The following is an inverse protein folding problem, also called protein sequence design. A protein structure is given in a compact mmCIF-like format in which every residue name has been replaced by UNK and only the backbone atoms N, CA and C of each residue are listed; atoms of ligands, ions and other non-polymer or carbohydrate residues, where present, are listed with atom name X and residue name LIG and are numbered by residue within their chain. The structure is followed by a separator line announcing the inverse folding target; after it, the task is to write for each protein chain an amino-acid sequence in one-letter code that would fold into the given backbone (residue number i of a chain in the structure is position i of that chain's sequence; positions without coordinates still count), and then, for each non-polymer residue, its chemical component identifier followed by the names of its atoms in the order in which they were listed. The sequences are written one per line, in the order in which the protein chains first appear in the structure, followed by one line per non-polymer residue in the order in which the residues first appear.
data_IF_377138132060
#
_entry.id   IF_377138132060
#
_cell.length_a   1.000
_cell.length_b   1.000
_cell.length_c   1.000
_cell.angle_alpha   90.00
_cell.angle_beta   90.00
_cell.angle_gamma   90.00
#
_symmetry.space_group_name_H-M   'P 1'
#
loop_
_entity.id
_entity.type
_entity.pdbx_description
1 polymer ?
#
# COMPACT_ATOMS: atom_id res chain seq x y z
N UNK A 1 10.40 18.95 -1.30
CA UNK A 1 8.82 18.75 -0.78
C UNK A 1 7.97 18.05 -0.56
N UNK A 2 7.37 17.91 0.67
CA UNK A 2 7.09 16.08 0.90
C UNK A 2 5.40 16.43 0.61
N UNK A 3 5.05 14.80 0.36
CA UNK A 3 3.29 14.55 0.14
C UNK A 3 3.19 13.55 1.19
N UNK A 4 2.08 13.80 1.86
CA UNK A 4 1.76 12.65 2.58
C UNK A 4 0.38 12.11 2.56
N UNK A 5 -0.31 10.71 2.35
CA UNK A 5 -1.31 10.32 2.38
C UNK A 5 -1.78 8.84 3.39
N UNK A 6 -2.76 8.73 4.05
CA UNK A 6 -2.82 7.89 5.09
C UNK A 6 -3.92 6.42 4.03
N UNK A 7 -3.58 5.22 4.42
CA UNK A 7 -4.57 3.76 4.47
C UNK A 7 -4.73 3.85 5.14
N UNK A 8 -6.33 4.32 5.96
CA UNK A 8 -6.44 3.57 7.09
C UNK A 8 -7.18 1.69 6.77
N UNK A 9 -7.58 1.23 7.87
CA UNK A 9 -8.04 -0.18 7.35
C UNK A 9 -9.10 -0.04 6.74
N UNK A 10 -9.59 -0.73 5.36
CA UNK A 10 -10.50 -0.50 4.98
C UNK A 10 -11.67 -1.44 5.57
N UNK A 11 -13.06 -0.06 5.37
CA UNK A 11 -14.30 -0.77 6.44
C UNK A 11 -15.23 -2.13 5.58
N UNK A 12 -15.07 -2.14 4.44
CA UNK A 12 -15.68 -3.33 3.34
C UNK A 12 -14.68 -4.65 4.19
N UNK A 13 -15.69 -5.01 4.27
CA UNK A 13 -15.04 -6.93 4.37
C UNK A 13 -14.40 -7.27 3.08
N UNK A 14 -13.44 -7.65 3.60
CA UNK A 14 -12.25 -8.66 2.03
C UNK A 14 -12.66 -10.01 2.46
N UNK A 15 -11.69 -10.65 0.83
CA UNK A 15 -12.33 -11.91 0.89
C UNK A 15 -11.41 -12.95 2.16
N UNK A 16 -10.62 -12.27 3.01
CA UNK A 16 -10.41 -13.32 3.98
C UNK A 16 -11.05 -12.39 4.83
N UNK A 17 -11.71 -13.42 6.14
CA UNK A 17 -12.30 -13.17 7.41
C UNK A 17 -11.18 -12.05 8.08
N UNK A 18 -12.01 -10.89 8.76
CA UNK A 18 -11.43 -10.04 9.95
C UNK A 18 -10.47 -9.27 9.26
N UNK A 19 -10.21 -8.92 7.84
CA UNK A 19 -8.98 -8.51 7.04
C UNK A 19 -9.40 -7.14 6.86
N UNK A 20 -9.47 -6.50 7.22
CA UNK A 20 -9.69 -4.75 7.08
C UNK A 20 -8.77 -4.29 6.88
N UNK A 21 -7.30 -4.53 7.63
CA UNK A 21 -5.78 -3.98 7.68
C UNK A 21 -4.84 -4.63 6.08
N UNK A 22 -4.43 -4.00 5.67
CA UNK A 22 -3.19 -4.28 4.77
C UNK A 22 -3.01 -5.50 4.80
N UNK A 23 -3.35 -6.37 3.73
CA UNK A 23 -2.46 -7.79 3.99
C UNK A 23 -1.16 -8.02 3.94
N UNK A 24 -0.57 -8.97 4.55
CA UNK A 24 1.41 -9.68 4.41
C UNK A 24 1.02 -9.78 2.88
N UNK A 25 2.30 -10.80 2.88
CA UNK A 25 2.48 -11.38 1.55
C UNK A 25 2.26 -12.71 2.33
N UNK A 26 1.80 -13.21 3.51
CA UNK A 26 1.68 -14.58 3.73
C UNK A 26 0.10 -14.97 3.66
N UNK A 27 -0.59 -13.40 3.35
CA UNK A 27 -2.02 -13.36 3.45
C UNK A 27 -2.35 -13.90 1.84
N UNK A 28 -1.43 -12.75 1.07
CA UNK A 28 -1.60 -13.19 -0.19
C UNK A 28 -1.27 -14.65 -1.22
N UNK A 29 -0.13 -15.15 -0.24
CA UNK A 29 0.39 -16.57 -0.69
C UNK A 29 -0.88 -17.33 -0.48
N UNK A 30 -1.43 -17.21 0.63
CA UNK A 30 -2.89 -17.75 1.19
C UNK A 30 -3.79 -17.90 0.42
N UNK A 31 -4.42 -16.83 0.20
CA UNK A 31 -5.41 -16.10 -0.84
C UNK A 31 -5.40 -16.67 -2.53
N UNK A 32 -3.91 -17.03 -2.76
CA UNK A 32 -3.23 -17.65 -4.18
C UNK A 32 -3.70 -19.22 -4.22
N UNK A 33 -3.75 -19.96 -3.21
CA UNK A 33 -4.38 -21.02 -3.17
C UNK A 33 -6.02 -21.54 -3.09
N UNK A 34 -6.60 -20.78 -3.28
CA UNK A 34 -8.07 -20.83 -2.98
C UNK A 34 -8.48 -19.84 -4.15
N UNK A 35 -9.64 -20.57 -5.12
CA UNK A 35 -10.15 -19.79 -6.72
C UNK A 35 -11.16 -19.58 -5.88
N UNK A 36 -12.06 -18.27 -6.77
CA UNK A 36 -13.29 -17.60 -6.60
C UNK A 36 -14.51 -18.85 -7.54
N UNK A 37 -15.60 -18.68 -7.59
CA UNK A 37 -16.23 -19.35 -8.52
C UNK A 37 -16.22 -19.00 -10.02
N UNK A 38 -15.67 -17.78 -10.54
CA UNK A 38 -15.35 -17.51 -11.95
C UNK A 38 -14.07 -17.80 -12.14
N UNK A 39 -13.33 -18.91 -11.36
CA UNK A 39 -11.65 -19.57 -11.65
C UNK A 39 -10.72 -18.18 -11.68
N UNK A 40 -11.01 -17.45 -10.98
CA UNK A 40 -9.79 -16.23 -10.85
C UNK A 40 -8.68 -17.11 -9.09
N UNK A 41 -8.02 -16.69 -8.90
CA UNK A 41 -7.77 -16.54 -7.51
C UNK A 41 -7.49 -15.70 -6.81
N UNK A 42 -8.29 -16.00 -5.29
CA UNK A 42 -8.70 -14.75 -4.22
C UNK A 42 -7.86 -13.60 -4.57
N UNK A 43 -6.43 -14.56 -4.11
CA UNK A 43 -5.43 -13.60 -3.90
C UNK A 43 -5.37 -12.16 -5.20
N UNK A 44 -5.35 -12.33 -6.54
CA UNK A 44 -5.72 -11.53 -7.49
C UNK A 44 -6.30 -10.44 -7.11
N UNK A 45 -8.07 -11.36 -6.77
CA UNK A 45 -8.80 -10.59 -6.45
C UNK A 45 -8.86 -9.13 -5.29
N UNK A 46 -8.12 -9.97 -4.10
CA UNK A 46 -7.78 -9.02 -3.28
C UNK A 46 -7.02 -8.21 -3.70
N UNK A 47 -5.72 -8.35 -4.10
CA UNK A 47 -4.67 -7.35 -4.69
C UNK A 47 -5.50 -6.48 -5.30
N UNK A 48 -6.09 -6.83 -6.18
CA UNK A 48 -6.99 -5.65 -7.26
C UNK A 48 -7.69 -4.80 -6.54
N UNK A 49 -8.45 -5.54 -5.09
CA UNK A 49 -9.15 -4.70 -4.13
C UNK A 49 -8.56 -3.27 -3.69
N UNK A 50 -7.44 -4.30 -3.06
CA UNK A 50 -6.89 -3.21 -2.34
C UNK A 50 -5.85 -2.16 -2.79
N UNK A 51 -5.91 -2.43 -4.31
CA UNK A 51 -4.99 -1.13 -5.22
C UNK A 51 -6.61 -0.40 -5.36
N UNK A 52 -7.35 -0.72 -5.46
CA UNK A 52 -8.30 0.54 -6.09
C UNK A 52 -8.78 1.32 -4.72
N UNK A 53 -8.47 0.85 -3.62
CA UNK A 53 -8.77 0.84 -2.36
C UNK A 53 -7.82 2.51 -2.16
N UNK A 54 -6.52 1.83 -2.26
CA UNK A 54 -5.46 2.90 -2.01
C UNK A 54 -5.58 4.06 -3.26
N UNK A 55 -5.89 3.53 -4.26
CA UNK A 55 -6.03 4.87 -5.44
C UNK A 55 -6.85 5.55 -4.80
N UNK A 56 -8.66 4.82 -4.18
CA UNK A 56 -9.04 5.99 -3.59
C UNK A 56 -8.69 7.17 -2.90
N UNK A 57 -7.65 6.56 -1.68
CA UNK A 57 -7.48 6.97 -0.63
C UNK A 57 -6.18 8.33 -1.27
N UNK A 58 -5.57 7.91 -2.05
CA UNK A 58 -4.79 9.01 -2.49
C UNK A 58 -5.44 10.19 -3.53
N UNK A 59 -6.32 9.40 -4.05
CA UNK A 59 -7.37 10.79 -4.93
C UNK A 59 -8.05 11.91 -3.98
N UNK A 60 -8.69 10.81 -2.59
CA UNK A 60 -9.06 11.84 -1.50
C UNK A 60 -7.81 13.15 -1.10
N UNK A 61 -6.99 12.40 -0.73
CA UNK A 61 -6.00 13.34 0.31
C UNK A 61 -5.04 13.85 -0.63
N UNK A 62 -4.44 13.41 -1.96
CA UNK A 62 -3.93 14.26 -3.16
C UNK A 62 -3.98 14.68 -4.30
N UNK A 63 -5.31 14.94 -4.35
CA UNK A 63 -5.81 15.49 -5.54
C UNK A 63 -5.21 16.61 -6.78
N UNK A 64 -4.83 16.18 -7.48
CA UNK A 64 -4.40 16.76 -8.58
C UNK A 64 -2.99 17.18 -8.19
N UNK A 65 -1.79 16.31 -7.43
CA UNK A 65 -0.95 16.02 -7.14
C UNK A 65 0.08 15.48 -8.56
N UNK A 66 0.72 15.58 -8.65
CA UNK A 66 1.74 15.01 -9.82
C UNK A 66 2.99 15.33 -9.55
N UNK A 67 3.70 14.19 -9.08
CA UNK A 67 5.24 14.49 -8.92
C UNK A 67 5.97 14.17 -9.91
N UNK A 68 6.84 14.62 -10.59
CA UNK A 68 7.94 14.21 -11.49
C UNK A 68 9.15 14.07 -10.94
N UNK A 69 9.53 14.60 -10.23
CA UNK A 69 10.73 14.63 -9.78
C UNK A 69 10.85 12.89 -8.66
N UNK A 70 12.37 12.40 -8.56
CA UNK A 70 12.84 11.19 -8.16
C UNK A 70 12.09 11.40 -6.33
N UNK A 71 11.91 10.26 -5.83
CA UNK A 71 11.39 10.36 -4.51
C UNK A 71 11.93 9.15 -4.04
N UNK A 72 12.15 9.18 -2.52
CA UNK A 72 11.94 8.70 -1.77
C UNK A 72 10.41 8.32 -0.86
N UNK A 73 9.94 6.94 -0.58
CA UNK A 73 9.05 6.36 -0.43
C UNK A 73 8.92 6.06 1.10
N UNK A 74 8.99 6.91 2.28
CA UNK A 74 8.84 6.50 3.92
C UNK A 74 7.19 5.77 4.00
N UNK A 75 7.34 4.72 4.37
CA UNK A 75 6.35 3.84 5.05
C UNK A 75 5.87 3.57 6.26
N UNK A 76 5.40 4.11 6.99
CA UNK A 76 4.89 4.29 8.21
C UNK A 76 4.36 3.31 8.73
N UNK A 77 4.18 2.21 9.12
CA UNK A 77 3.38 1.07 9.57
C UNK A 77 2.73 0.75 11.05
N UNK A 78 1.87 1.38 11.28
CA UNK A 78 0.78 1.46 12.52
C UNK A 78 0.18 0.24 12.47
N UNK A 79 0.66 -1.10 13.39
CA UNK A 79 0.28 -1.92 13.22
C UNK A 79 -0.63 -2.61 14.95
N UNK A 80 -2.12 -3.70 14.88
CA UNK A 80 -2.65 -3.44 15.99
C UNK A 80 -1.90 -3.99 17.67
N UNK A 81 -1.11 -4.85 16.85
CA UNK A 81 -0.12 -5.87 17.91
C UNK A 81 1.00 -6.30 16.82
N UNK A 82 2.17 -7.06 17.41
CA UNK A 82 3.47 -7.40 16.83
C UNK A 82 3.43 -8.26 16.49
N UNK A 83 2.71 -8.96 16.21
CA UNK A 83 2.19 -10.89 15.72
C UNK A 83 2.68 -10.64 14.19
N UNK A 84 2.97 -9.86 13.52
CA UNK A 84 3.23 -10.13 11.73
C UNK A 84 4.44 -9.86 11.93
N UNK A 85 5.24 -10.66 10.70
CA UNK A 85 6.39 -10.26 10.43
C UNK A 85 6.42 -9.08 9.65
N UNK A 86 7.28 -8.34 10.01
CA UNK A 86 7.42 -6.72 9.45
C UNK A 86 8.25 -6.69 7.93
N UNK A 87 8.40 -8.47 7.34
CA UNK A 87 9.10 -8.13 5.94
C UNK A 87 7.58 -8.72 5.42
N UNK A 88 6.55 -8.88 5.47
CA UNK A 88 5.84 -9.55 4.93
C UNK A 88 4.76 -8.65 4.96
N UNK A 89 4.76 -7.90 5.80
CA UNK A 89 3.81 -6.80 5.86
C UNK A 89 4.10 -5.80 4.89
N UNK A 90 5.65 -5.11 5.08
CA UNK A 90 5.64 -4.80 3.96
C UNK A 90 6.29 -5.08 2.04
N UNK A 91 6.27 -6.28 1.78
CA UNK A 91 6.41 -7.06 0.65
C UNK A 91 5.37 -6.42 -0.13
N UNK A 92 3.78 -7.01 0.71
CA UNK A 92 2.71 -6.34 0.19
C UNK A 92 2.39 -5.33 -0.19
N UNK A 93 2.68 -4.74 0.84
CA UNK A 93 2.07 -3.12 0.86
C UNK A 93 2.80 -2.48 -0.23
N UNK A 94 4.03 -2.47 -0.47
CA UNK A 94 4.96 -1.52 -1.04
C UNK A 94 4.51 -1.59 -2.68
N UNK A 95 4.54 -3.37 -3.07
CA UNK A 95 3.83 -3.13 -4.43
C UNK A 95 2.25 -2.63 -4.47
N UNK A 96 1.28 -2.94 -3.46
CA UNK A 96 0.17 -2.62 -4.05
C UNK A 96 0.35 -1.06 -3.59
N UNK A 97 1.15 -0.11 -2.92
CA UNK A 97 1.04 1.56 -3.18
C UNK A 97 2.13 1.73 -4.10
N UNK A 98 2.94 0.82 -4.67
CA UNK A 98 3.44 1.70 -6.22
C UNK A 98 2.56 1.27 -7.21
N UNK A 99 2.45 0.32 -7.34
CA UNK A 99 0.57 -0.02 -8.33
C UNK A 99 0.04 1.53 -8.28
N UNK A 100 -1.08 1.62 -7.07
CA UNK A 100 -1.38 2.45 -6.66
C UNK A 100 -1.11 3.81 -7.52
N UNK A 101 -0.19 4.24 -7.15
CA UNK A 101 0.67 5.38 -7.07
C UNK A 101 0.63 6.00 -8.88
N UNK A 102 0.73 4.94 -9.41
CA UNK A 102 1.33 4.93 -10.60
C UNK A 102 -0.04 5.03 -11.72
N UNK A 103 -1.10 4.46 -11.44
CA UNK A 103 -2.66 4.11 -11.24
C UNK A 103 -3.24 5.50 -11.80
N UNK A 104 -3.12 5.86 -10.43
CA UNK A 104 -3.65 7.84 -10.19
C UNK A 104 -2.93 8.51 -10.74
N UNK A 105 -1.71 8.62 -11.61
CA UNK A 105 -0.83 9.06 -11.99
C UNK A 105 -0.20 9.70 -11.08
N UNK A 106 -0.26 9.45 -9.73
CA UNK A 106 1.22 10.47 -9.06
C UNK A 106 2.14 10.48 -9.50
N UNK A 107 2.64 9.50 -9.66
CA UNK A 107 4.06 9.54 -10.43
C UNK A 107 4.03 8.76 -11.46
N UNK A 108 4.66 9.25 -12.65
CA UNK A 108 5.01 8.56 -14.11
C UNK A 108 4.68 7.29 -14.47
N UNK A 109 5.93 6.45 -13.60
CA UNK A 109 6.21 4.98 -13.03
C UNK A 109 6.64 4.55 -11.78
N UNK A 110 7.01 3.27 -11.58
CA UNK A 110 7.58 3.02 -10.27
C UNK A 110 8.70 2.60 -10.40
N UNK A 111 9.51 2.95 -11.59
CA UNK A 111 10.89 2.35 -11.72
C UNK A 111 12.06 3.43 -10.72
N UNK A 112 13.42 2.75 -11.10
CA UNK A 112 14.63 3.51 -10.52
C UNK A 112 14.63 4.90 -11.02
N UNK A 113 13.85 5.27 -11.93
CA UNK A 113 14.29 6.42 -12.40
C UNK A 113 13.56 7.62 -11.60
N UNK A 114 11.95 7.03 -11.00
CA UNK A 114 11.63 8.27 -10.27
C UNK A 114 11.27 7.75 -8.79
N UNK A 115 11.47 6.14 -8.18
CA UNK A 115 11.22 5.96 -6.99
C UNK A 115 13.07 5.32 -6.74
N UNK A 116 13.67 6.50 -6.24
CA UNK A 116 15.21 6.17 -5.83
C UNK A 116 15.38 5.15 -4.35
N UNK A 117 14.48 5.56 -3.19
CA UNK A 117 14.93 4.63 -2.23
C UNK A 117 13.68 4.84 -1.91
N UNK A 118 13.43 3.46 -0.49
CA UNK A 118 12.51 3.70 0.50
C UNK A 118 12.66 3.46 1.90
N UNK A 119 11.82 3.67 3.03
CA UNK A 119 12.10 3.32 4.04
C UNK A 119 11.00 2.84 4.75
N UNK A 120 11.07 2.10 5.72
CA UNK A 120 9.50 1.49 6.30
C UNK A 120 9.81 1.00 8.00
N UNK A 121 8.84 1.61 8.68
CA UNK A 121 9.36 1.57 10.43
C UNK A 121 7.47 1.43 10.62
N UNK A 122 7.79 0.23 11.29
CA UNK A 122 6.77 -0.65 12.34
C UNK A 122 6.66 -0.12 13.79
N UNK A 123 5.03 0.60 14.05
CA UNK A 123 5.02 0.85 15.60
C UNK A 123 3.55 0.40 15.98
N UNK A 124 3.24 0.22 16.61
CA UNK A 124 2.22 -0.39 17.40
C UNK A 124 0.91 0.50 17.52
N UNK A 125 -0.28 0.65 17.44
CA UNK A 125 -1.70 1.45 17.18
C UNK A 125 -2.34 0.57 17.56
N UNK A 126 -3.08 0.10 18.94
CA UNK A 126 -4.19 -1.05 18.93
C UNK A 126 -5.59 0.03 18.82
N UNK A 127 -5.92 1.13 18.66
CA UNK A 127 -6.93 1.77 18.20
C UNK A 127 -6.86 2.67 16.96
N UNK A 128 -6.43 2.55 16.18
CA UNK A 128 -5.83 3.04 14.77
C UNK A 128 -4.96 2.81 13.81
N UNK A 129 -5.38 1.32 13.49
CA UNK A 129 -4.45 0.56 12.61
C UNK A 129 -4.10 1.63 11.69
N UNK A 130 -3.55 1.65 10.88
CA UNK A 130 -3.23 2.17 9.78
C UNK A 130 -1.63 1.83 8.69
N UNK A 131 -1.41 2.68 7.62
CA UNK A 131 -0.42 3.11 7.07
C UNK A 131 -0.64 4.43 6.78
N UNK A 132 0.95 5.00 6.65
CA UNK A 132 1.00 6.62 6.32
C UNK A 132 2.40 6.20 5.78
N UNK A 133 1.88 6.74 4.31
CA UNK A 133 2.85 7.11 2.91
C UNK A 133 3.13 8.18 3.22
N UNK A 134 4.79 8.81 2.93
CA UNK A 134 5.43 9.94 2.74
C UNK A 134 6.58 10.26 1.84
N UNK A 135 5.67 11.07 0.62
CA UNK A 135 7.33 10.86 -0.38
C UNK A 135 7.47 12.06 -0.77
N UNK A 136 8.46 12.16 -0.23
CA UNK A 136 9.89 13.21 -0.26
C UNK A 136 10.38 13.15 -1.83
N UNK A 137 10.37 14.54 -2.20
CA UNK A 137 11.33 15.05 -3.66
C UNK A 137 12.31 14.54 -3.19
N UNK A 138 13.52 13.89 -3.80
CA UNK A 138 14.78 14.47 -4.31
C UNK A 138 15.36 15.29 -4.75
N UNK A 139 16.18 15.75 -5.11
CA UNK A 139 16.96 16.89 -5.62
C UNK A 139 17.38 15.72 -6.99
N UNK A 140 17.22 16.32 -8.39
CA UNK A 140 17.43 15.79 -9.52
C UNK A 140 18.95 16.28 -9.73
N UNK A 141 19.77 14.84 -9.86
CA UNK A 141 21.16 14.91 -10.15
C UNK A 141 21.47 14.67 -11.72
#
# INVERSE_FOLDING_TARGET
MKYRFTIPNNPKKNYLPNHQRMPSLNDFIHAERQRTPKGFTKGAVMKKEWQKYVVSCIRKQLRGVRITKPICVHYYYYEQDRKRDIGNIHAFCQKIVEDAMQDCRLIPNDNQQYIKKFTADFYTDKFNPRVEVCLEELEDK
#
